data_IF_916964730369
#
_entry.id   IF_916964730369
#
_cell.length_a   1.000
_cell.length_b   1.000
_cell.length_c   1.000
_cell.angle_alpha   90.00
_cell.angle_beta   90.00
_cell.angle_gamma   90.00
#
_symmetry.space_group_name_H-M   'P 1'
#
loop_
_entity.id
_entity.type
_entity.pdbx_description
1 polymer ?
#
# COMPACT_ATOMS: atom_id res chain seq x y z
N UNK A 1 18.78 -38.48 -22.52
CA UNK A 1 17.50 -37.81 -22.93
C UNK A 1 17.24 -36.65 -21.42
N UNK A 2 16.71 -36.89 -20.09
CA UNK A 2 16.31 -36.29 -19.64
C UNK A 2 17.06 -35.07 -18.58
N UNK A 3 18.39 -35.39 -18.91
CA UNK A 3 19.31 -34.11 -18.30
C UNK A 3 19.10 -33.21 -19.51
N UNK A 4 19.57 -33.24 -21.16
CA UNK A 4 19.15 -31.83 -21.60
C UNK A 4 17.88 -30.84 -21.76
N UNK A 5 16.78 -31.75 -21.42
CA UNK A 5 15.32 -31.05 -21.46
C UNK A 5 15.64 -30.30 -20.14
N UNK A 6 15.67 -30.42 -18.80
CA UNK A 6 16.00 -29.93 -18.12
C UNK A 6 16.82 -28.62 -18.13
N UNK A 7 17.98 -28.30 -18.61
CA UNK A 7 19.48 -27.69 -19.09
C UNK A 7 18.26 -26.56 -20.16
N UNK A 8 17.93 -26.90 -20.87
CA UNK A 8 17.21 -26.24 -21.72
C UNK A 8 16.01 -25.85 -20.70
N UNK A 9 15.07 -26.04 -20.15
CA UNK A 9 14.29 -25.36 -18.95
C UNK A 9 14.58 -24.25 -18.59
N UNK A 10 15.88 -25.01 -17.71
CA UNK A 10 16.39 -23.81 -17.31
C UNK A 10 16.96 -22.73 -17.52
N UNK A 11 17.76 -22.63 -18.56
CA UNK A 11 18.08 -21.69 -19.74
C UNK A 11 17.04 -20.79 -20.34
N UNK A 12 15.75 -21.59 -20.31
CA UNK A 12 14.65 -20.38 -20.89
C UNK A 12 14.16 -19.89 -19.79
N UNK A 13 14.03 -20.62 -18.19
CA UNK A 13 13.78 -19.68 -16.94
C UNK A 13 14.79 -18.42 -17.00
N UNK A 14 16.07 -18.88 -16.88
CA UNK A 14 16.85 -17.72 -16.13
C UNK A 14 16.84 -16.43 -17.66
N UNK A 15 16.49 -16.61 -18.69
CA UNK A 15 16.59 -15.79 -20.29
C UNK A 15 14.54 -15.33 -19.69
N UNK A 16 14.17 -15.54 -19.35
CA UNK A 16 12.88 -14.87 -19.18
C UNK A 16 12.92 -13.78 -18.25
N UNK A 17 13.82 -14.44 -17.03
CA UNK A 17 13.96 -13.48 -16.07
C UNK A 17 14.60 -12.05 -16.19
N UNK A 18 15.94 -12.73 -17.10
CA UNK A 18 16.76 -11.49 -17.19
C UNK A 18 15.68 -10.80 -18.77
N UNK A 19 15.56 -11.10 -19.30
CA UNK A 19 14.49 -9.81 -20.08
C UNK A 19 13.26 -9.16 -19.50
N UNK A 20 12.86 -10.16 -18.39
CA UNK A 20 12.14 -9.36 -17.55
C UNK A 20 12.52 -8.39 -16.61
N UNK A 21 14.00 -8.40 -15.90
CA UNK A 21 14.18 -7.53 -14.96
C UNK A 21 15.06 -6.50 -15.74
N UNK A 22 15.43 -6.95 -17.15
CA UNK A 22 15.86 -5.60 -18.49
C UNK A 22 14.85 -4.62 -18.37
N UNK A 23 13.47 -5.62 -19.08
CA UNK A 23 12.37 -4.77 -19.57
C UNK A 23 12.20 -3.85 -18.06
N UNK A 24 11.76 -4.42 -17.05
CA UNK A 24 11.55 -3.27 -16.30
C UNK A 24 12.60 -1.97 -15.57
N UNK A 25 13.76 -2.61 -15.64
CA UNK A 25 14.79 -1.75 -14.93
C UNK A 25 14.53 -0.45 -16.61
N UNK A 26 14.19 -0.74 -17.82
CA UNK A 26 14.75 0.12 -18.78
C UNK A 26 13.36 0.75 -18.45
N UNK A 27 12.00 0.69 -18.24
CA UNK A 27 10.62 1.01 -17.84
C UNK A 27 10.75 2.61 -16.62
N UNK A 28 11.50 1.34 -15.57
CA UNK A 28 11.49 2.42 -14.31
C UNK A 28 12.68 3.42 -14.91
N UNK A 29 13.55 3.51 -15.47
CA UNK A 29 14.79 4.37 -16.07
C UNK A 29 13.25 5.41 -16.74
N UNK A 30 12.74 5.21 -17.66
CA UNK A 30 11.58 6.15 -18.53
C UNK A 30 11.16 6.71 -17.75
N UNK A 31 10.06 5.89 -16.50
CA UNK A 31 9.13 6.88 -15.51
C UNK A 31 10.40 7.72 -14.75
N UNK A 32 11.63 7.75 -14.53
CA UNK A 32 12.39 8.06 -13.77
C UNK A 32 12.78 9.20 -15.11
N UNK A 33 13.14 9.61 -15.62
CA UNK A 33 13.17 10.42 -16.87
C UNK A 33 12.40 11.64 -16.89
N UNK A 34 10.96 10.91 -17.21
CA UNK A 34 9.76 11.60 -16.97
C UNK A 34 9.14 12.46 -15.79
N UNK A 35 9.65 11.51 -14.46
CA UNK A 35 9.55 12.22 -13.44
C UNK A 35 10.59 13.38 -13.40
N UNK A 36 11.87 13.40 -13.63
CA UNK A 36 12.68 14.28 -13.48
C UNK A 36 12.58 15.58 -14.44
N UNK A 37 11.81 15.00 -16.09
CA UNK A 37 12.06 16.38 -16.64
C UNK A 37 10.44 17.26 -16.43
N UNK A 38 9.19 16.48 -16.22
CA UNK A 38 8.54 17.35 -15.68
C UNK A 38 8.74 17.86 -14.25
N UNK A 39 9.84 17.51 -13.25
CA UNK A 39 9.78 18.06 -11.74
C UNK A 39 10.53 19.00 -12.07
N UNK A 40 11.18 19.10 -13.04
CA UNK A 40 12.29 20.11 -13.32
C UNK A 40 12.53 21.28 -14.06
N UNK A 41 11.55 21.13 -15.54
CA UNK A 41 11.10 22.45 -16.48
C UNK A 41 9.80 22.01 -16.64
N UNK A 42 8.99 21.91 -15.58
CA UNK A 42 7.34 22.79 -15.50
C UNK A 42 7.59 23.64 -14.53
N UNK A 43 6.30 24.12 -14.28
CA UNK A 43 5.97 24.83 -12.78
C UNK A 43 6.23 23.71 -11.48
N UNK A 44 6.42 22.68 -12.01
CA UNK A 44 6.06 21.94 -10.89
C UNK A 44 7.52 22.68 -10.00
N UNK A 45 8.40 22.99 -10.34
CA UNK A 45 10.04 22.96 -9.61
C UNK A 45 9.82 23.40 -8.48
N UNK A 46 9.06 24.40 -8.24
CA UNK A 46 9.18 25.60 -7.33
C UNK A 46 7.99 25.47 -6.81
N UNK A 47 6.57 24.65 -6.85
CA UNK A 47 5.65 24.33 -6.33
C UNK A 47 5.86 22.95 -4.97
N UNK A 48 4.80 23.06 -4.28
CA UNK A 48 4.86 22.56 -3.10
C UNK A 48 4.41 20.99 -3.78
N UNK A 49 5.09 19.63 -3.70
CA UNK A 49 4.58 18.44 -4.13
C UNK A 49 4.26 17.78 -2.91
N UNK A 50 2.69 17.21 -2.62
CA UNK A 50 2.44 16.03 -1.28
C UNK A 50 3.02 14.83 -1.94
N UNK A 51 3.39 13.87 -0.93
CA UNK A 51 3.61 12.96 -0.58
C UNK A 51 3.26 12.33 0.09
N UNK A 52 2.33 10.66 -0.37
CA UNK A 52 1.61 10.23 0.27
C UNK A 52 2.26 8.99 0.47
N UNK A 53 2.71 7.95 1.17
CA UNK A 53 3.91 6.85 1.26
C UNK A 53 3.49 5.70 2.13
N UNK A 54 2.18 4.71 1.26
CA UNK A 54 1.78 3.84 2.09
C UNK A 54 1.64 2.30 2.00
N UNK A 55 1.47 1.28 2.62
CA UNK A 55 1.49 -0.25 1.99
C UNK A 55 -0.07 -0.45 2.52
N UNK A 56 -0.19 -1.74 1.34
CA UNK A 56 -1.39 -2.24 1.69
C UNK A 56 -1.57 -3.80 2.15
N UNK A 57 -1.86 -4.06 3.40
CA UNK A 57 -1.52 -5.76 3.31
C UNK A 57 -2.79 -6.12 2.89
N UNK A 58 -2.47 -7.21 1.94
CA UNK A 58 -3.79 -8.34 1.55
C UNK A 58 -3.87 -9.77 2.02
N UNK A 59 -4.94 -9.52 2.97
CA UNK A 59 -5.15 -10.52 3.84
C UNK A 59 -6.40 -11.66 3.05
N UNK A 60 -5.98 -12.27 1.99
CA UNK A 60 -7.04 -13.46 1.39
C UNK A 60 -7.44 -14.95 2.41
N UNK A 61 -8.45 -14.95 2.67
CA UNK A 61 -9.44 -16.07 3.05
C UNK A 61 -8.51 -17.58 2.38
N UNK A 62 -8.21 -18.14 3.07
CA UNK A 62 -7.33 -19.43 2.09
C UNK A 62 -8.25 -20.64 1.56
N UNK A 63 -8.01 -20.84 0.22
CA UNK A 63 -8.75 -21.80 -0.45
C UNK A 63 -10.09 -20.83 -1.11
N UNK A 64 -10.19 -19.33 -1.05
CA UNK A 64 -11.09 -18.87 -1.67
C UNK A 64 -10.92 -17.45 -2.43
N UNK A 65 -11.41 -16.78 -3.38
CA UNK A 65 -11.54 -15.50 -3.89
C UNK A 65 -11.60 -14.29 -3.03
N UNK A 66 -12.18 -14.65 -1.76
CA UNK A 66 -12.16 -13.58 -0.89
C UNK A 66 -11.33 -12.76 -0.08
N UNK A 67 -11.13 -11.65 0.65
CA UNK A 67 -10.55 -11.13 1.18
C UNK A 67 -11.21 -10.57 2.62
N UNK A 68 -10.02 -9.77 3.52
CA UNK A 68 -10.51 -9.94 5.00
C UNK A 68 -9.93 -8.57 4.76
N UNK A 69 -11.34 -7.29 4.74
CA UNK A 69 -10.97 -5.99 5.24
C UNK A 69 -11.41 -5.64 6.69
N UNK A 70 -11.03 -4.36 6.64
CA UNK A 70 -11.32 -3.76 8.75
C UNK A 70 -11.94 -2.49 7.97
N UNK A 71 -12.57 -2.35 9.47
CA UNK A 71 -13.39 -0.59 9.32
C UNK A 71 -12.39 0.30 9.94
N UNK A 72 -12.34 1.48 9.18
CA UNK A 72 -11.18 2.43 9.46
C UNK A 72 -11.90 2.97 10.69
N UNK A 73 -10.56 3.82 11.46
CA UNK A 73 -10.67 4.76 12.30
C UNK A 73 -11.51 5.89 11.92
N UNK A 74 -11.02 6.83 10.66
CA UNK A 74 -11.37 7.93 10.18
C UNK A 74 -12.57 8.16 9.61
N UNK A 75 -12.90 7.37 8.76
CA UNK A 75 -14.27 6.77 8.32
C UNK A 75 -14.73 6.07 8.66
N UNK A 76 -15.84 5.76 9.53
CA UNK A 76 -16.54 4.70 10.24
C UNK A 76 -17.03 4.06 9.61
N UNK A 77 -17.91 4.44 8.56
CA UNK A 77 -18.76 3.75 7.82
C UNK A 77 -17.86 3.04 6.31
N UNK A 78 -16.37 2.74 6.42
CA UNK A 78 -16.03 2.83 5.35
C UNK A 78 -14.87 1.38 5.67
N UNK A 79 -14.87 0.23 4.97
CA UNK A 79 -13.89 -0.71 4.97
C UNK A 79 -12.89 -0.54 4.38
N UNK A 80 -11.78 -1.16 4.95
CA UNK A 80 -9.97 -0.92 4.09
C UNK A 80 -9.70 -2.32 4.06
N UNK A 81 -8.43 -2.08 3.38
CA UNK A 81 -7.57 -2.97 3.90
C UNK A 81 -6.72 -3.06 4.85
N UNK A 82 -6.38 -3.68 6.07
CA UNK A 82 -5.37 -3.65 7.10
C UNK A 82 -3.51 -2.69 6.56
N UNK A 83 -3.74 -1.85 7.11
CA UNK A 83 -2.55 -0.72 6.15
C UNK A 83 -2.09 0.11 6.58
N UNK A 84 -1.25 1.11 6.13
CA UNK A 84 -0.97 2.92 6.51
C UNK A 84 0.16 3.37 5.92
N UNK A 85 0.37 4.27 6.11
CA UNK A 85 1.35 5.13 5.78
C UNK A 85 3.02 5.06 6.79
N UNK A 86 3.38 4.80 5.84
CA UNK A 86 5.08 4.53 6.25
C UNK A 86 5.21 5.22 7.32
N UNK A 87 6.49 5.28 8.75
CA UNK A 87 7.10 5.76 9.13
C UNK A 87 8.47 5.99 8.64
N UNK A 88 8.98 7.37 9.05
CA UNK A 88 10.47 7.97 9.18
C UNK A 88 11.26 7.41 10.47
N UNK A 89 12.48 7.28 10.32
CA UNK A 89 13.04 7.14 11.37
C UNK A 89 13.99 8.08 11.83
N UNK A 90 14.05 8.50 12.61
CA UNK A 90 14.61 9.89 13.32
C UNK A 90 16.00 10.78 12.34
N UNK A 91 15.69 12.34 12.42
CA UNK A 91 16.98 12.87 12.10
C UNK A 91 17.28 12.67 10.77
N UNK A 92 16.29 12.59 9.11
CA UNK A 92 16.73 12.33 7.86
C UNK A 92 17.18 13.91 7.47
N UNK A 93 18.48 14.57 7.35
CA UNK A 93 18.16 15.51 7.01
C UNK A 93 18.00 16.42 6.01
N UNK A 94 18.14 15.33 4.91
CA UNK A 94 17.65 15.61 3.83
C UNK A 94 16.26 16.15 3.53
N UNK A 95 15.52 16.11 4.42
CA UNK A 95 13.95 16.67 3.95
C UNK A 95 14.27 18.29 4.38
N UNK A 96 15.60 18.76 4.87
CA UNK A 96 15.52 20.19 4.49
C UNK A 96 15.87 20.84 3.48
N UNK A 97 16.95 19.43 2.71
CA UNK A 97 17.09 20.47 1.79
C UNK A 97 16.01 20.15 0.45
N UNK A 98 15.42 19.15 0.64
CA UNK A 98 14.15 19.37 -0.20
C UNK A 98 12.69 20.42 -0.02
N UNK A 99 13.12 21.24 1.18
CA UNK A 99 11.83 21.83 1.24
C UNK A 99 10.51 21.25 2.08
N UNK A 100 11.18 20.36 3.00
CA UNK A 100 10.55 20.00 3.81
C UNK A 100 9.40 20.66 4.31
N UNK A 101 7.60 20.10 4.14
CA UNK A 101 6.84 20.72 5.13
C UNK A 101 6.49 19.91 5.55
N UNK A 102 5.49 19.97 6.74
CA UNK A 102 4.35 18.82 7.00
C UNK A 102 3.68 19.15 6.43
N UNK A 103 2.83 17.94 6.61
CA UNK A 103 1.04 17.98 5.82
C UNK A 103 -0.04 18.91 6.27
N UNK A 104 -0.34 20.28 5.61
CA UNK A 104 -1.11 20.63 6.33
C UNK A 104 -2.26 20.90 6.85
N UNK A 105 -2.59 20.44 8.02
CA UNK A 105 -3.83 20.55 8.75
C UNK A 105 -5.07 21.45 8.56
N UNK A 106 -5.12 22.51 7.61
CA UNK A 106 -6.23 23.31 6.87
C UNK A 106 -7.23 22.43 5.77
N UNK A 107 -6.41 21.45 5.31
CA UNK A 107 -6.88 20.56 4.06
C UNK A 107 -6.50 19.13 3.42
N UNK A 108 -5.72 18.86 5.18
CA UNK A 108 -4.51 17.58 4.99
C UNK A 108 -4.64 17.26 6.45
N UNK A 109 -4.22 16.05 6.61
CA UNK A 109 -4.30 15.70 8.46
C UNK A 109 -3.38 16.36 9.13
N UNK A 110 -3.92 17.34 10.38
CA UNK A 110 -2.84 17.83 11.34
C UNK A 110 -1.99 16.64 11.76
N UNK A 111 -0.75 17.09 11.51
CA UNK A 111 0.51 16.11 12.39
C UNK A 111 -0.04 16.49 14.45
N UNK A 112 -0.53 15.20 14.52
CA UNK A 112 -0.37 15.15 15.88
C UNK A 112 0.44 14.11 16.37
N UNK A 113 0.49 13.64 17.89
CA UNK A 113 1.94 12.69 18.19
C UNK A 113 2.26 11.58 17.60
N UNK A 114 0.60 11.00 17.14
CA UNK A 114 0.57 9.51 16.24
C UNK A 114 1.60 9.95 14.97
N UNK A 115 0.88 11.21 14.60
CA UNK A 115 1.41 11.27 12.76
C UNK A 115 2.39 11.80 12.19
N UNK A 116 3.29 12.23 13.76
CA UNK A 116 4.33 12.93 13.31
C UNK A 116 6.00 12.76 12.50
N UNK A 117 5.37 10.88 12.37
CA UNK A 117 6.64 10.71 11.85
C UNK A 117 6.28 9.83 10.41
N UNK A 118 4.76 10.14 10.10
CA UNK A 118 4.45 9.71 8.74
C UNK A 118 5.14 9.98 7.43
N UNK A 119 5.27 9.19 6.45
CA UNK A 119 5.61 9.80 4.81
C UNK A 119 4.48 10.28 4.34
N UNK A 120 3.52 11.29 5.25
CA UNK A 120 2.76 12.16 4.47
C UNK A 120 3.85 13.31 4.63
N UNK A 121 3.91 13.96 3.70
CA UNK A 121 4.52 15.69 3.80
C UNK A 121 4.73 16.22 2.25
N UNK A 122 5.08 17.41 2.23
CA UNK A 122 5.26 18.23 0.88
C UNK A 122 7.29 18.40 0.69
N UNK A 123 7.29 18.69 -0.26
CA UNK A 123 8.28 18.99 -0.98
C UNK A 123 8.66 19.89 -2.09
N UNK A 124 9.95 20.47 -2.40
CA UNK A 124 9.55 21.06 -4.19
C UNK A 124 9.94 20.26 -5.08
N UNK A 125 8.63 20.75 -6.12
CA UNK A 125 8.78 19.53 -7.01
C UNK A 125 9.46 18.90 -7.38
N UNK A 126 10.75 19.79 -7.58
CA UNK A 126 12.47 19.75 -8.54
C UNK A 126 12.90 18.54 -7.69
N UNK A 127 12.37 18.16 -6.17
CA UNK A 127 13.41 16.99 -5.63
C UNK A 127 12.38 16.01 -5.56
N UNK A 128 11.69 15.80 -5.88
CA UNK A 128 10.12 14.44 -6.25
C UNK A 128 10.80 12.94 -6.54
N UNK A 129 11.93 12.92 -7.26
CA UNK A 129 12.62 11.91 -7.84
C UNK A 129 13.41 11.93 -6.94
N UNK A 130 14.42 12.48 -6.03
CA UNK A 130 15.12 12.01 -5.13
C UNK A 130 14.41 11.58 -4.05
N UNK A 131 13.04 11.92 -3.66
CA UNK A 131 12.16 11.22 -2.58
C UNK A 131 12.18 10.00 -3.14
N UNK A 132 11.77 10.13 -4.01
CA UNK A 132 11.35 8.50 -4.74
C UNK A 132 12.40 7.24 -4.56
N UNK A 133 13.87 7.86 -5.06
CA UNK A 133 14.77 7.30 -4.85
C UNK A 133 15.44 6.59 -3.27
N UNK A 134 15.07 7.74 -2.92
CA UNK A 134 15.76 7.54 -1.48
C UNK A 134 14.33 6.58 -0.67
N UNK A 135 13.11 7.07 -0.75
CA UNK A 135 12.24 5.63 -0.62
C UNK A 135 12.59 4.06 -1.00
N UNK A 136 12.71 3.76 -2.19
CA UNK A 136 13.36 3.20 -3.12
C UNK A 136 14.15 2.59 -1.73
N UNK A 137 15.45 3.11 -1.20
CA UNK A 137 16.69 2.52 -1.10
C UNK A 137 16.16 2.12 0.63
N UNK A 138 15.24 1.86 0.97
CA UNK A 138 14.71 1.49 2.54
C UNK A 138 15.63 2.04 3.73
N UNK A 139 16.48 3.22 3.58
CA UNK A 139 16.92 3.97 4.80
C UNK A 139 16.16 4.73 5.18
N UNK A 140 16.47 5.31 6.32
CA UNK A 140 15.73 5.47 7.28
C UNK A 140 14.54 5.83 7.53
N UNK A 141 13.77 4.77 7.36
CA UNK A 141 12.68 4.63 7.53
C UNK A 141 11.88 2.91 7.51
N UNK A 142 10.77 3.33 8.19
CA UNK A 142 10.38 1.79 8.27
C UNK A 142 10.51 0.59 7.13
N UNK A 143 10.45 -0.32 7.29
CA UNK A 143 10.76 -1.24 6.32
C UNK A 143 10.01 -2.58 6.51
N UNK A 144 9.22 -2.48 7.22
CA UNK A 144 8.15 -4.25 7.94
C UNK A 144 6.83 -4.05 7.54
N UNK A 145 6.19 -4.53 7.89
CA UNK A 145 4.29 -4.22 7.49
C UNK A 145 3.93 -4.67 9.20
N UNK A 146 4.61 -4.76 10.14
CA UNK A 146 4.54 -5.63 11.47
C UNK A 146 2.92 -4.34 11.87
N UNK A 147 3.54 -3.15 11.80
CA UNK A 147 2.98 -1.99 12.98
C UNK A 147 1.55 -1.96 12.38
N UNK A 148 1.07 -1.63 11.35
CA UNK A 148 -0.29 -1.55 11.07
C UNK A 148 -0.73 -2.68 11.05
N UNK A 149 -0.13 -3.60 11.08
CA UNK A 149 -0.54 -5.15 11.20
C UNK A 149 -0.84 -5.78 12.63
N UNK A 150 -0.58 -5.19 13.63
CA UNK A 150 -0.46 -5.24 14.93
C UNK A 150 -1.69 -4.39 15.06
N UNK A 151 -1.57 -3.18 14.92
CA UNK A 151 -2.54 -2.43 15.38
C UNK A 151 -3.72 -2.39 15.18
N UNK A 152 -4.18 -2.42 13.83
CA UNK A 152 -5.57 -2.58 13.30
C UNK A 152 -6.18 -4.02 13.32
N UNK A 153 -5.57 -4.96 12.76
CA UNK A 153 -5.95 -6.48 13.21
C UNK A 153 -5.69 -6.97 14.71
N UNK A 154 -5.00 -7.08 15.60
CA UNK A 154 -5.28 -7.53 16.53
C UNK A 154 -5.17 -6.70 18.23
N UNK A 155 -4.78 -5.47 17.69
CA UNK A 155 -5.36 -4.65 18.76
C UNK A 155 -6.54 -3.99 19.10
N UNK A 156 -7.10 -3.55 17.60
CA UNK A 156 -8.54 -2.66 17.12
C UNK A 156 -9.49 -3.53 16.48
N UNK A 157 -9.06 -4.85 16.59
CA UNK A 157 -10.22 -5.91 15.84
C UNK A 157 -9.79 -7.29 16.88
N UNK A 158 -9.11 -7.34 17.59
CA UNK A 158 -9.35 -8.70 18.53
C UNK A 158 -8.68 -10.13 17.82
N UNK A 159 -7.88 -10.15 17.12
CA UNK A 159 -7.67 -11.07 16.78
C UNK A 159 -6.41 -11.29 17.39
N UNK A 160 -6.33 -12.97 17.61
CA UNK A 160 -5.58 -13.64 18.50
C UNK A 160 -3.90 -13.24 18.49
N UNK A 161 -3.15 -12.61 18.87
CA UNK A 161 -1.75 -12.44 19.48
C UNK A 161 -1.51 -13.62 18.96
N UNK A 162 -1.43 -14.72 20.15
CA UNK A 162 -0.69 -15.66 20.18
C UNK A 162 -0.89 -16.57 18.62
N UNK A 163 -1.54 -16.49 18.18
CA UNK A 163 -1.95 -17.08 16.49
C UNK A 163 -1.56 -16.26 15.55
N UNK A 164 -1.63 -15.23 15.72
CA UNK A 164 -0.98 -13.86 14.23
C UNK A 164 0.35 -13.28 14.77
N UNK A 165 1.22 -13.77 16.08
CA UNK A 165 2.48 -13.67 16.40
C UNK A 165 3.21 -13.32 14.90
N UNK A 166 3.73 -14.52 14.67
CA UNK A 166 4.29 -15.18 13.52
C UNK A 166 3.69 -13.83 12.30
N UNK A 167 4.29 -13.16 11.42
CA UNK A 167 4.11 -12.82 10.13
C UNK A 167 5.08 -13.33 9.14
N UNK A 168 4.29 -13.49 7.95
CA UNK A 168 5.41 -13.42 6.83
C UNK A 168 4.38 -12.31 5.58
N UNK A 169 5.50 -11.66 4.96
CA UNK A 169 4.97 -11.08 3.77
C UNK A 169 5.61 -11.59 2.44
N UNK A 170 4.93 -11.33 1.21
CA UNK A 170 4.77 -11.19 0.22
C UNK A 170 5.09 -9.92 -0.66
N UNK A 171 6.10 -9.00 -1.09
CA UNK A 171 5.51 -7.85 -1.96
C UNK A 171 4.36 -8.48 -3.18
N UNK A 172 3.49 -7.55 -3.44
CA UNK A 172 2.83 -8.12 -4.66
C UNK A 172 3.27 -6.96 -5.74
N UNK A 173 2.93 -5.96 -5.56
CA UNK A 173 3.22 -5.31 -6.65
C UNK A 173 3.20 -3.62 -5.92
N UNK A 174 4.01 -2.68 -6.51
CA UNK A 174 4.14 -1.01 -6.40
C UNK A 174 3.19 0.03 -7.34
N UNK A 175 2.72 0.43 -6.79
CA UNK A 175 1.58 1.20 -7.35
C UNK A 175 1.97 2.95 -7.06
N UNK A 176 2.60 3.48 -8.37
CA UNK A 176 3.02 5.10 -8.01
C UNK A 176 2.37 5.91 -9.29
N UNK A 177 1.58 6.63 -8.36
CA UNK A 177 0.73 7.83 -9.56
C UNK A 177 1.91 9.12 -8.87
N UNK A 178 2.33 9.55 -9.80
CA UNK A 178 3.67 10.32 -9.61
C UNK A 178 3.04 11.69 -10.67
N UNK A 179 2.51 12.95 -9.58
CA UNK A 179 2.15 14.62 -10.12
C UNK A 179 0.57 14.52 -10.40
N UNK A 180 -0.14 13.74 -10.02
CA UNK A 180 -1.42 13.41 -9.78
C UNK A 180 -2.38 14.61 -8.85
N UNK A 181 -3.05 15.96 -9.57
CA UNK A 181 -3.24 16.88 -9.27
C UNK A 181 -4.93 16.74 -8.14
N UNK A 182 -4.47 16.83 -6.99
CA UNK A 182 -5.44 16.25 -6.01
C UNK A 182 -6.60 17.74 -5.56
N UNK A 183 -8.03 17.47 -6.09
CA UNK A 183 -8.85 18.49 -5.57
C UNK A 183 -8.56 18.47 -4.54
N UNK A 184 -8.78 17.90 -3.72
CA UNK A 184 -9.21 17.54 -2.50
C UNK A 184 -8.18 18.54 -1.46
N UNK A 185 -6.83 18.03 -2.05
CA UNK A 185 -5.75 18.83 -1.21
C UNK A 185 -5.16 20.17 -2.15
N UNK A 186 -5.71 20.26 -2.63
CA UNK A 186 -5.27 21.35 -4.10
C UNK A 186 -3.87 21.77 -4.47
N UNK A 187 -3.16 20.24 -4.65
CA UNK A 187 -2.15 20.58 -5.17
C UNK A 187 -1.71 18.96 -5.69
N UNK A 188 -0.54 19.45 -6.54
CA UNK A 188 0.21 17.96 -6.82
C UNK A 188 0.83 16.68 -5.81
N UNK A 189 0.15 15.96 -5.92
CA UNK A 189 0.44 14.57 -5.35
C UNK A 189 1.57 13.24 -5.98
N UNK A 190 2.23 12.79 -5.36
CA UNK A 190 2.88 11.46 -5.78
C UNK A 190 2.51 10.93 -4.56
N UNK A 191 1.47 9.42 -5.17
CA UNK A 191 1.21 8.73 -4.35
C UNK A 191 1.72 7.36 -4.07
N UNK A 192 2.32 6.35 -3.52
CA UNK A 192 3.23 5.15 -3.20
C UNK A 192 2.61 4.45 -2.31
N UNK A 193 2.06 3.03 -3.26
CA UNK A 193 0.91 2.33 -2.30
C UNK A 193 1.97 0.36 -2.66
N UNK A 194 2.79 0.23 -1.29
CA UNK A 194 3.14 -0.66 -1.65
C UNK A 194 2.17 -2.00 -1.65
N UNK A 195 1.82 -2.79 -2.33
CA UNK A 195 0.92 -4.07 -1.83
C UNK A 195 1.28 -5.06 -1.39
N UNK A 196 1.26 -5.83 -0.57
CA UNK A 196 1.98 -6.92 0.21
C UNK A 196 0.61 -7.86 0.39
N UNK A 197 1.01 -9.09 0.40
CA UNK A 197 0.40 -10.22 0.72
C UNK A 197 0.90 -10.76 2.17
N UNK A 198 -0.56 -11.18 2.88
CA UNK A 198 0.14 -12.36 3.84
C UNK A 198 0.40 -13.24 3.79
N UNK A 199 0.95 -14.47 4.21
CA UNK A 199 0.93 -15.75 4.09
C UNK A 199 1.01 -16.66 5.19
N UNK A 200 -0.34 -16.94 5.60
CA UNK A 200 -0.89 -17.73 6.62
C UNK A 200 0.35 -18.52 7.14
N UNK A 201 0.46 -19.19 8.12
CA UNK A 201 0.82 -20.44 8.59
C UNK A 201 -0.55 -21.31 8.86
N UNK A 202 -0.43 -22.77 9.02
CA UNK A 202 -1.93 -23.29 8.63
C UNK A 202 -2.92 -23.49 9.82
N UNK A 203 -2.32 -22.70 11.31
CA UNK A 203 -3.15 -21.81 12.49
C UNK A 203 -3.91 -20.96 11.90
N UNK A 204 -2.94 -20.02 11.17
CA UNK A 204 -3.57 -19.03 10.95
C UNK A 204 -4.77 -19.13 9.76
N UNK A 205 -4.08 -19.94 9.40
CA UNK A 205 -5.42 -20.45 7.71
C UNK A 205 -6.76 -20.75 8.45
N UNK A 206 -6.65 -21.44 9.78
CA UNK A 206 -7.75 -22.55 10.15
C UNK A 206 -8.33 -20.92 10.64
N UNK A 207 -8.25 -20.10 11.33
CA UNK A 207 -8.47 -18.86 12.08
C UNK A 207 -9.15 -18.11 11.03
N UNK A 208 -8.61 -17.78 10.02
CA UNK A 208 -9.32 -17.40 8.68
C UNK A 208 -10.55 -17.82 8.35
N UNK A 209 -10.70 -18.87 8.22
CA UNK A 209 -11.36 -19.70 7.19
C UNK A 209 -12.86 -19.79 8.34
N UNK A 210 -12.58 -19.41 9.53
CA UNK A 210 -13.69 -19.45 10.16
C UNK A 210 -14.76 -18.31 10.42
N UNK A 211 -13.85 -16.99 9.46
CA UNK A 211 -14.42 -15.93 9.52
C UNK A 211 -15.53 -15.99 8.39
N UNK A 212 -15.22 -17.25 7.10
CA UNK A 212 -16.48 -16.91 6.72
C UNK A 212 -17.86 -17.86 6.86
N UNK A 213 -17.90 -18.11 8.24
CA UNK A 213 -19.07 -18.43 8.81
C UNK A 213 -19.76 -17.23 9.58
N UNK A 214 -19.14 -16.05 9.63
CA UNK A 214 -19.10 -15.30 10.82
C UNK A 214 -20.62 -14.25 9.84
N UNK A 215 -21.89 -13.81 10.63
CA UNK A 215 -22.64 -12.98 10.07
C UNK A 215 -22.29 -11.56 9.96
N UNK A 216 -22.33 -10.72 8.36
CA UNK A 216 -22.16 -9.43 7.78
C UNK A 216 -23.73 -8.66 8.64
N UNK A 217 -23.00 -7.33 9.45
CA UNK A 217 -24.32 -6.46 9.98
C UNK A 217 -23.61 -5.26 10.10
N UNK A 218 -24.69 -3.98 9.81
CA UNK A 218 -24.02 -2.85 9.68
C UNK A 218 -22.96 -2.83 11.11
N UNK A 219 -22.06 -2.28 10.79
CA UNK A 219 -21.26 -1.79 12.31
C UNK A 219 -20.19 -2.90 12.38
N UNK A 220 -20.37 -4.07 11.57
CA UNK A 220 -19.42 -5.19 12.19
C UNK A 220 -17.93 -4.46 11.82
N UNK A 221 -17.13 -4.24 12.78
CA UNK A 221 -15.54 -4.23 12.54
C UNK A 221 -14.16 -4.28 11.59
N UNK A 222 -15.06 -5.83 11.17
CA UNK A 222 -14.13 -6.75 9.70
C UNK A 222 -15.28 -7.16 9.43
N UNK A 223 -15.24 -7.65 7.61
CA UNK A 223 -15.72 -8.09 6.87
C UNK A 223 -14.87 -9.06 5.66
N UNK A 224 -15.41 -9.90 5.76
CA UNK A 224 -15.06 -10.85 4.66
C UNK A 224 -16.11 -10.20 3.24
N UNK A 225 -15.16 -9.73 2.09
CA UNK A 225 -15.73 -9.71 0.83
C UNK A 225 -14.80 -10.36 -0.06
N UNK A 226 -15.92 -10.03 -1.17
CA UNK A 226 -15.78 -10.80 -2.69
C UNK A 226 -15.28 -9.61 -3.56
N UNK A 227 -14.47 -10.23 -4.82
CA UNK A 227 -14.03 -8.85 -5.63
C UNK A 227 -15.03 -7.92 -5.96
N UNK A 228 -16.35 -8.43 -6.91
CA UNK A 228 -17.22 -7.62 -7.32
C UNK A 228 -17.82 -6.66 -6.30
N UNK A 229 -17.51 -6.90 -4.73
CA UNK A 229 -18.20 -6.04 -3.59
C UNK A 229 -16.82 -4.98 -3.48
N UNK A 230 -15.29 -5.20 -3.73
CA UNK A 230 -14.26 -4.24 -4.04
C UNK A 230 -14.55 -3.65 -4.89
N UNK A 231 -14.69 -4.19 -6.22
CA UNK A 231 -15.23 -3.29 -7.52
C UNK A 231 -16.07 -2.29 -7.53
N UNK A 232 -17.18 -2.62 -6.42
CA UNK A 232 -18.68 -1.67 -6.38
C UNK A 232 -18.34 -0.98 -5.14
N UNK A 233 -17.07 -0.62 -4.76
CA UNK A 233 -16.64 -0.16 -3.57
C UNK A 233 -18.07 0.07 -2.06
N UNK A 234 -18.88 -1.17 -2.22
CA UNK A 234 -19.85 -1.52 -1.21
C UNK A 234 -20.36 -2.68 -0.93
N UNK A 235 -20.49 -3.02 0.07
CA UNK A 235 -21.34 -4.36 1.36
C UNK A 235 -22.87 -4.40 1.09
N UNK A 236 -23.74 -4.98 0.41
CA UNK A 236 -24.54 -5.00 -0.02
C UNK A 236 -25.26 -6.66 0.75
N UNK A 237 -26.19 -6.39 1.77
CA UNK A 237 -26.90 -7.44 2.49
C UNK A 237 -28.33 -7.25 2.48
N UNK A 238 -28.96 -7.80 2.22
CA UNK A 238 -30.74 -8.45 2.13
C UNK A 238 -30.92 -6.36 1.31
N UNK A 239 -30.57 -6.42 0.41
CA UNK A 239 -30.85 -5.11 -0.60
C UNK A 239 -30.46 -3.36 -0.30
N UNK A 240 -29.44 -4.04 1.21
CA UNK A 240 -29.44 -2.50 1.88
C UNK A 240 -27.67 -2.79 2.28
N UNK A 241 -27.32 -1.21 1.87
CA UNK A 241 -25.90 -1.26 1.61
C UNK A 241 -25.55 -0.86 3.65
N UNK A 242 -24.33 -2.06 3.93
CA UNK A 242 -24.35 -2.08 5.16
C UNK A 242 -22.51 -1.81 5.41
N UNK A 243 -21.49 -1.64 4.60
CA UNK A 243 -20.78 -1.00 4.75
C UNK A 243 -20.48 -0.28 2.70
N UNK A 244 -19.40 0.70 3.58
CA UNK A 244 -18.71 1.52 1.94
C UNK A 244 -16.98 0.61 2.08
N UNK A 245 -16.90 0.38 0.57
CA UNK A 245 -14.78 0.42 1.05
C UNK A 245 -13.97 0.87 -0.20
N UNK A 246 -13.42 1.36 0.90
CA UNK A 246 -12.28 2.82 -0.14
C UNK A 246 -11.65 2.32 -1.34
N UNK A 247 -11.44 3.14 -2.10
CA UNK A 247 -11.22 3.33 -3.55
C UNK A 247 -9.77 2.59 -3.16
N UNK A 248 -8.92 2.65 -2.78
CA UNK A 248 -7.51 2.04 -2.55
C UNK A 248 -7.69 0.70 -2.66
N UNK A 249 -8.60 0.12 -2.15
CA UNK A 249 -8.92 -1.67 -2.06
C UNK A 249 -8.28 -2.39 -3.27
N UNK A 250 -9.33 -1.57 -4.48
CA UNK A 250 -8.78 -1.92 -5.70
C UNK A 250 -7.95 -2.45 -6.08
N UNK A 251 -6.31 -1.68 -5.74
CA UNK A 251 -4.98 -2.66 -5.83
C UNK A 251 -4.79 -3.83 -5.24
N UNK A 252 -5.64 -4.31 -4.37
CA UNK A 252 -5.86 -5.51 -4.03
C UNK A 252 -6.07 -6.60 -5.33
N UNK A 253 -6.64 -6.69 -6.09
CA UNK A 253 -7.57 -7.24 -6.69
C UNK A 253 -6.71 -7.20 -7.93
N UNK A 254 -6.46 -6.04 -8.56
CA UNK A 254 -5.87 -5.44 -9.48
C UNK A 254 -4.03 -5.66 -9.95
N UNK A 255 -3.60 -7.59 -9.86
CA UNK A 255 -2.77 -7.89 -10.30
C UNK A 255 -2.19 -7.63 -11.92
N UNK A 256 -0.57 -6.53 -11.98
CA UNK A 256 -0.78 -6.66 -13.11
C UNK A 256 0.76 -7.67 -13.49
#
# INVERSE_FOLDING_TARGET
MATSAVLAALGMAAGKVIIKKATESLLDNKNQIYTFLQSNFTKLKNEDVRFSISYLIRIKIPSTSKFLLVRGHRIKDQLQPVGGVYKKLNGFSEFEKWGYKEDCGAKGMKSDDISKDDLRFRVKGKYALDVIKWFESRKDRETTYDREFNEELIEDHGFDKDIFYSKSFREVQKIMKVFGYSTFHQCYEVLIYDIVEFLPTPEQEVELKKLLKSSRKLGSDFMVVDISEIERLSVIEHEEQIAKIGEHTKYLINEK
#
